data_IF_547888779423
#
_entry.id   IF_547888779423
#
_cell.length_a   1.000
_cell.length_b   1.000
_cell.length_c   1.000
_cell.angle_alpha   90.00
_cell.angle_beta   90.00
_cell.angle_gamma   90.00
#
_symmetry.space_group_name_H-M   'P 1'
#
loop_
_entity.id
_entity.type
_entity.pdbx_description
1 polymer ?
#
# COMPACT_ATOMS: atom_id res chain seq x y z
N UNK A 1 -10.26 84.90 5.71
CA UNK A 1 -9.90 84.63 6.93
C UNK A 1 -8.20 83.92 6.44
N UNK A 2 -7.11 84.68 6.85
CA UNK A 2 -5.45 84.79 6.55
C UNK A 2 -4.93 83.38 5.72
N UNK A 3 -4.25 83.76 5.11
CA UNK A 3 -3.21 83.48 4.56
C UNK A 3 -1.85 82.94 5.82
N UNK A 4 -0.93 81.92 5.69
CA UNK A 4 0.42 82.35 5.52
C UNK A 4 1.75 80.94 5.32
N UNK A 5 1.94 80.96 4.48
CA UNK A 5 3.48 80.17 4.14
C UNK A 5 4.81 80.25 5.30
N UNK A 6 5.59 79.37 5.44
CA UNK A 6 6.68 79.09 5.36
C UNK A 6 7.51 78.10 5.28
N UNK A 7 8.57 77.90 4.92
CA UNK A 7 9.78 76.99 4.81
C UNK A 7 10.23 77.50 5.39
N UNK A 8 11.45 76.05 6.54
CA UNK A 8 12.69 76.41 6.48
C UNK A 8 13.46 74.39 6.73
N UNK A 9 14.67 74.71 5.94
CA UNK A 9 15.54 73.49 5.98
C UNK A 9 16.62 74.50 6.74
N UNK A 10 17.22 73.06 7.68
CA UNK A 10 18.98 73.09 7.94
C UNK A 10 19.27 72.19 8.83
N UNK A 11 19.66 70.66 8.69
CA UNK A 11 21.52 70.38 8.25
C UNK A 11 21.83 70.60 10.33
N UNK A 12 22.35 69.47 10.41
CA UNK A 12 23.38 68.75 11.34
C UNK A 12 23.84 67.73 11.98
N UNK A 13 24.39 66.98 11.51
CA UNK A 13 25.39 66.42 11.80
C UNK A 13 25.85 65.29 12.80
N UNK A 14 25.72 63.77 12.51
CA UNK A 14 27.33 63.02 12.94
C UNK A 14 26.73 62.89 14.70
N UNK A 15 26.80 61.85 14.94
CA UNK A 15 28.13 60.66 16.02
C UNK A 15 27.59 59.03 15.24
N UNK A 16 28.59 58.91 14.56
CA UNK A 16 29.36 57.56 15.19
C UNK A 16 29.77 56.81 16.43
N UNK A 17 29.17 55.83 17.10
CA UNK A 17 29.95 55.10 17.73
C UNK A 17 29.58 53.62 17.44
N UNK A 18 30.73 53.44 17.12
CA UNK A 18 30.99 51.39 16.74
C UNK A 18 30.82 50.87 18.04
N UNK A 19 31.03 49.68 17.86
CA UNK A 19 31.91 48.74 18.97
C UNK A 19 30.44 48.58 20.27
N UNK A 20 30.04 47.14 20.69
CA UNK A 20 30.84 46.16 21.22
C UNK A 20 30.21 44.75 20.98
N UNK A 21 30.88 43.70 20.19
CA UNK A 21 30.34 42.36 20.00
C UNK A 21 30.18 41.68 21.04
N UNK A 22 28.76 41.43 21.13
CA UNK A 22 27.76 40.36 22.36
C UNK A 22 29.04 38.94 21.85
N UNK A 23 29.66 38.43 22.97
CA UNK A 23 30.59 37.36 23.15
C UNK A 23 29.42 36.01 22.53
N UNK A 24 29.88 35.12 21.17
CA UNK A 24 29.63 34.06 21.40
C UNK A 24 30.50 33.00 22.40
N UNK A 25 29.55 32.61 23.19
CA UNK A 25 29.87 31.40 24.14
C UNK A 25 29.50 30.52 23.39
N UNK A 26 30.74 29.41 22.95
CA UNK A 26 30.49 28.35 22.61
C UNK A 26 29.45 27.27 23.04
N UNK A 27 28.44 27.10 23.20
CA UNK A 27 27.81 25.97 23.20
C UNK A 27 27.63 25.32 22.05
N UNK A 28 28.48 23.99 22.84
CA UNK A 28 29.39 22.65 21.86
C UNK A 28 27.76 21.75 21.97
N UNK A 29 26.73 21.96 21.52
CA UNK A 29 25.63 21.69 20.96
C UNK A 29 25.89 21.53 19.52
N UNK A 30 25.81 20.41 18.88
CA UNK A 30 25.19 20.57 17.59
C UNK A 30 24.31 21.11 16.89
N UNK A 31 24.71 22.40 16.40
CA UNK A 31 23.63 23.02 15.74
C UNK A 31 22.46 21.93 14.92
N UNK A 32 21.55 21.70 15.70
CA UNK A 32 20.51 21.06 14.56
C UNK A 32 20.68 21.83 13.24
N UNK A 33 21.23 20.89 12.21
CA UNK A 33 21.17 21.64 10.52
C UNK A 33 19.77 21.73 10.13
N UNK A 34 19.34 23.43 9.94
CA UNK A 34 18.18 24.23 9.91
C UNK A 34 17.44 23.36 8.12
N UNK A 35 17.39 22.43 8.35
CA UNK A 35 16.40 21.89 7.27
C UNK A 35 15.18 22.51 6.24
N UNK A 36 14.58 23.24 7.46
CA UNK A 36 13.19 23.91 6.75
C UNK A 36 13.83 25.04 5.91
N UNK A 37 14.91 25.54 5.92
CA UNK A 37 15.43 26.60 4.65
C UNK A 37 16.12 25.83 3.29
N UNK A 38 15.88 24.68 2.96
CA UNK A 38 16.05 24.30 1.85
C UNK A 38 15.34 24.46 0.57
N UNK A 39 16.18 25.19 -0.55
CA UNK A 39 15.67 25.10 -1.82
C UNK A 39 14.57 23.87 -2.37
N UNK A 40 13.03 24.71 -2.92
CA UNK A 40 12.23 23.87 -2.94
C UNK A 40 12.76 22.44 -4.09
N UNK A 41 13.61 22.90 -4.96
CA UNK A 41 14.82 21.60 -5.96
C UNK A 41 15.10 21.05 -5.28
N UNK A 42 15.82 21.28 -3.96
CA UNK A 42 16.60 20.33 -3.15
C UNK A 42 15.98 19.27 -2.89
N UNK A 43 14.63 19.62 -2.12
CA UNK A 43 13.36 19.55 -1.15
C UNK A 43 12.84 18.11 -2.35
N UNK A 44 12.63 18.64 -3.55
CA UNK A 44 11.90 17.25 -4.42
C UNK A 44 12.96 16.28 -5.26
N UNK A 45 14.20 17.11 -4.99
CA UNK A 45 14.94 15.43 -5.64
C UNK A 45 15.31 15.33 -3.87
N UNK A 46 15.30 15.08 -2.90
CA UNK A 46 14.98 14.32 -1.63
C UNK A 46 13.81 13.69 -1.51
N UNK A 47 12.75 14.27 -1.96
CA UNK A 47 11.91 13.26 -1.97
C UNK A 47 11.87 12.14 -3.04
N UNK A 48 12.65 12.43 -4.52
CA UNK A 48 12.62 11.53 -4.76
C UNK A 48 13.57 9.98 -4.45
N UNK A 49 14.11 10.34 -3.50
CA UNK A 49 15.04 9.39 -3.05
C UNK A 49 14.52 8.61 -2.01
N UNK A 50 13.54 8.82 -1.37
CA UNK A 50 12.73 8.51 0.07
C UNK A 50 12.05 7.32 -0.70
N UNK A 51 12.16 6.20 0.20
CA UNK A 51 11.11 5.43 0.04
C UNK A 51 9.26 5.66 0.25
N UNK A 52 8.47 5.32 0.01
CA UNK A 52 7.38 5.58 0.56
C UNK A 52 7.45 5.74 1.51
N UNK A 53 7.31 4.98 2.55
CA UNK A 53 7.04 5.29 3.66
C UNK A 53 7.93 6.52 4.10
N UNK A 54 9.34 7.14 4.04
CA UNK A 54 9.74 8.22 4.20
C UNK A 54 9.21 9.11 3.75
N UNK A 55 9.12 8.91 2.64
CA UNK A 55 8.26 10.24 1.79
C UNK A 55 7.00 10.27 2.24
N UNK A 56 6.04 9.77 2.73
CA UNK A 56 4.98 10.18 3.12
C UNK A 56 5.42 10.80 4.76
N UNK A 57 6.09 10.63 5.31
CA UNK A 57 6.43 11.09 6.65
C UNK A 57 7.42 12.21 6.95
N UNK A 58 7.96 12.56 5.62
CA UNK A 58 8.07 13.70 5.43
C UNK A 58 7.58 15.01 5.35
N UNK A 59 6.07 15.16 4.89
CA UNK A 59 4.82 15.33 5.15
C UNK A 59 4.54 16.08 6.40
N UNK A 60 5.32 15.52 7.33
CA UNK A 60 4.97 15.83 8.95
C UNK A 60 6.44 16.70 9.59
N UNK A 61 7.45 16.61 8.74
CA UNK A 61 8.56 17.42 9.52
C UNK A 61 8.25 18.76 9.58
N UNK A 62 7.78 20.33 8.27
CA UNK A 62 7.71 21.42 9.08
C UNK A 62 6.77 21.82 7.58
N UNK A 63 6.20 23.21 7.30
CA UNK A 63 5.21 23.43 6.40
C UNK A 63 6.09 23.56 4.78
N UNK A 64 7.58 23.62 4.94
CA UNK A 64 8.16 23.56 3.25
C UNK A 64 8.49 22.28 3.12
N UNK A 65 8.79 21.18 3.92
CA UNK A 65 8.71 19.55 3.38
C UNK A 65 7.68 19.21 3.17
N UNK A 66 6.17 19.84 3.97
CA UNK A 66 4.63 19.46 3.27
C UNK A 66 4.30 19.85 2.37
N UNK A 67 4.60 20.98 1.74
CA UNK A 67 4.54 21.71 0.40
C UNK A 67 5.12 20.79 -0.69
N UNK A 68 6.32 20.95 -0.52
CA UNK A 68 7.69 19.48 -1.07
C UNK A 68 7.02 18.30 -1.13
N UNK A 69 6.08 18.02 -0.38
CA UNK A 69 5.98 16.39 -0.43
C UNK A 69 4.34 16.68 -1.17
N UNK A 70 3.66 17.27 -0.44
CA UNK A 70 2.15 17.71 -1.51
C UNK A 70 2.09 17.90 -2.94
N UNK A 71 3.39 18.90 -3.11
CA UNK A 71 3.83 19.08 -4.74
C UNK A 71 4.53 17.59 -5.20
N UNK A 72 4.78 16.96 -4.69
CA UNK A 72 6.03 15.48 -5.14
C UNK A 72 4.88 14.25 -5.14
N UNK A 73 4.09 14.80 -6.40
CA UNK A 73 3.22 13.59 -6.67
C UNK A 73 2.30 12.04 -6.70
N UNK A 74 2.72 12.43 -5.16
CA UNK A 74 1.87 11.32 -4.99
C UNK A 74 0.37 11.53 -5.32
N UNK A 75 -0.59 12.19 -5.33
CA UNK A 75 -1.89 12.43 -6.55
C UNK A 75 -1.62 11.67 -7.27
N UNK A 76 -0.57 11.36 -8.69
CA UNK A 76 -0.24 10.50 -9.51
C UNK A 76 0.42 8.97 -8.83
N UNK A 77 0.06 8.78 -7.76
CA UNK A 77 0.62 7.61 -6.96
C UNK A 77 -0.77 6.87 -6.61
N UNK A 78 -1.38 7.71 -5.69
CA UNK A 78 -2.81 7.26 -6.06
C UNK A 78 -4.25 7.62 -7.41
N UNK A 79 -3.63 8.23 -8.54
CA UNK A 79 -4.12 8.29 -9.82
C UNK A 79 -3.67 7.15 -10.91
N UNK A 80 -2.56 7.21 -10.68
CA UNK A 80 -2.21 6.26 -12.10
C UNK A 80 -1.39 4.58 -11.62
N UNK A 81 -1.94 3.85 -12.62
CA UNK A 81 -1.71 2.59 -12.47
C UNK A 81 0.05 2.38 -12.40
N UNK A 82 0.37 1.63 -10.92
CA UNK A 82 1.64 1.36 -10.46
C UNK A 82 1.84 -0.03 -10.78
N UNK A 83 3.37 -0.54 -11.30
CA UNK A 83 3.56 -1.61 -10.90
C UNK A 83 4.57 -1.86 -10.03
N UNK A 84 3.86 -3.18 -9.30
CA UNK A 84 4.11 -3.76 -8.17
C UNK A 84 5.23 -5.35 -7.98
N UNK A 85 6.49 -5.33 -8.35
CA UNK A 85 7.25 -6.45 -8.55
C UNK A 85 8.32 -7.06 -7.61
N UNK A 86 8.64 -7.83 -8.21
CA UNK A 86 10.15 -8.38 -7.29
C UNK A 86 11.15 -8.19 -7.53
N UNK A 87 12.33 -7.60 -6.65
CA UNK A 87 13.13 -7.34 -7.32
C UNK A 87 14.51 -7.96 -6.38
N UNK A 88 15.50 -8.54 -6.89
CA UNK A 88 16.31 -9.93 -6.25
C UNK A 88 16.96 -8.90 -5.92
N UNK A 89 17.55 -7.62 -6.06
CA UNK A 89 18.89 -6.67 -5.45
C UNK A 89 17.89 -6.10 -4.24
N UNK A 90 16.59 -6.02 -3.61
CA UNK A 90 15.85 -5.61 -2.51
C UNK A 90 15.96 -6.79 -1.76
N UNK A 91 15.73 -8.34 -2.07
CA UNK A 91 15.85 -9.41 -1.32
C UNK A 91 14.67 -9.40 -0.84
N UNK A 92 14.25 -10.89 -0.02
CA UNK A 92 12.45 -11.26 0.42
C UNK A 92 11.78 -10.34 0.85
N UNK A 93 12.13 -9.10 1.49
CA UNK A 93 11.11 -8.23 2.61
C UNK A 93 11.00 -7.05 1.91
N UNK A 94 11.36 -6.35 0.94
CA UNK A 94 11.27 -5.79 -0.10
C UNK A 94 10.70 -6.10 -1.48
N UNK A 95 10.21 -4.90 -1.65
CA UNK A 95 9.34 -4.67 -3.50
C UNK A 95 9.77 -3.64 -3.86
N UNK A 96 9.78 -3.65 -5.47
CA UNK A 96 9.85 -2.39 -6.13
C UNK A 96 7.95 -2.03 -6.06
N UNK A 97 8.04 -0.94 -6.17
CA UNK A 97 6.94 0.01 -6.90
C UNK A 97 7.27 1.06 -7.79
N UNK A 98 6.71 0.95 -9.32
CA UNK A 98 7.26 1.87 -10.42
C UNK A 98 6.00 2.15 -10.68
N UNK A 99 6.51 3.93 -10.65
CA UNK A 99 5.09 4.53 -11.22
C UNK A 99 5.63 5.18 -12.44
N UNK A 100 4.76 4.80 -13.62
CA UNK A 100 4.85 4.83 -15.21
C UNK A 100 4.48 6.63 -14.99
N UNK A 101 3.66 7.29 -14.11
CA UNK A 101 3.55 8.60 -14.59
C UNK A 101 4.50 9.42 -13.78
N UNK A 102 5.62 9.25 -12.70
CA UNK A 102 6.71 9.84 -12.60
C UNK A 102 7.93 9.45 -12.42
N UNK A 103 8.19 8.23 -13.43
CA UNK A 103 8.92 7.77 -13.98
C UNK A 103 9.69 7.28 -12.64
N UNK A 104 9.38 6.74 -11.52
CA UNK A 104 10.03 6.70 -10.68
C UNK A 104 9.48 5.17 -9.85
N UNK A 105 11.15 4.57 -8.89
CA UNK A 105 10.61 3.30 -8.69
C UNK A 105 10.80 3.33 -7.16
N UNK A 106 10.11 3.48 -5.83
CA UNK A 106 10.28 3.03 -4.62
C UNK A 106 10.38 1.87 -4.06
N UNK A 107 11.44 1.66 -3.39
CA UNK A 107 11.11 0.58 -2.20
C UNK A 107 10.09 0.56 -1.60
N UNK A 108 9.44 -0.35 -1.74
CA UNK A 108 8.20 -1.01 -0.27
C UNK A 108 8.22 -2.12 0.39
N UNK A 109 7.89 -1.73 1.71
CA UNK A 109 8.04 -3.06 2.90
C UNK A 109 6.93 -4.03 2.10
N UNK A 110 7.57 -5.30 1.91
CA UNK A 110 6.62 -6.54 1.46
C UNK A 110 7.12 -8.09 1.98
N UNK A 111 5.53 -7.74 3.07
CA UNK A 111 5.89 -9.21 4.34
C UNK A 111 5.60 -9.99 3.12
N UNK A 112 6.70 -10.91 2.92
CA UNK A 112 6.56 -12.09 2.47
C UNK A 112 7.14 -13.31 3.29
N UNK A 113 6.82 -14.31 3.24
CA UNK A 113 7.84 -15.37 3.97
C UNK A 113 8.67 -15.89 2.94
N UNK A 114 9.97 -16.17 3.39
CA UNK A 114 11.37 -16.34 2.36
C UNK A 114 11.72 -17.50 1.79
N UNK A 115 10.50 -17.32 0.90
CA UNK A 115 10.88 -18.33 -0.43
C UNK A 115 10.61 -17.44 -1.94
N UNK A 116 11.06 -18.55 -2.63
CA UNK A 116 11.34 -17.54 -4.00
C UNK A 116 10.72 -17.56 -4.99
N UNK A 117 9.27 -17.76 -4.98
CA UNK A 117 7.84 -17.81 -5.81
C UNK A 117 6.68 -16.91 -5.17
N UNK A 118 6.66 -16.33 -5.91
CA UNK A 118 5.73 -14.61 -5.37
C UNK A 118 4.32 -15.04 -6.31
N UNK A 119 3.19 -15.74 -5.74
CA UNK A 119 1.68 -15.55 -6.16
C UNK A 119 1.39 -14.20 -6.17
N UNK A 120 1.16 -13.31 -6.64
CA UNK A 120 -0.04 -12.01 -6.60
C UNK A 120 -1.05 -12.08 -7.47
N UNK A 121 -2.32 -12.16 -6.89
CA UNK A 121 -3.58 -12.64 -7.27
C UNK A 121 -4.40 -11.38 -7.99
N UNK A 122 -4.30 -10.60 -7.11
CA UNK A 122 -5.10 -9.14 -7.92
C UNK A 122 -4.97 -7.72 -6.88
N UNK A 123 -5.18 -6.71 -7.51
CA UNK A 123 -4.72 -5.67 -7.15
C UNK A 123 -6.36 -4.29 -7.26
N UNK A 124 -6.45 -4.04 -6.13
CA UNK A 124 -8.15 -3.23 -6.19
C UNK A 124 -7.81 -1.89 -4.71
N UNK A 125 -8.02 -0.50 -5.65
CA UNK A 125 -8.33 0.53 -4.50
C UNK A 125 -6.34 0.38 -3.48
N UNK A 126 -5.62 0.24 -4.26
CA UNK A 126 -4.52 0.50 -3.41
C UNK A 126 -4.09 -0.56 -2.23
N UNK A 127 -4.72 -1.69 -2.41
CA UNK A 127 -4.84 -3.21 -1.57
C UNK A 127 -4.11 -4.17 -2.77
N UNK A 128 -3.56 -5.29 -2.37
CA UNK A 128 -3.26 -6.25 -3.24
C UNK A 128 -3.49 -7.18 -2.22
N UNK A 129 -4.45 -8.19 -2.96
CA UNK A 129 -4.63 -9.64 -2.42
C UNK A 129 -3.65 -10.58 -2.98
N UNK A 130 -2.46 -10.91 -1.44
CA UNK A 130 -2.38 -12.07 -1.95
C UNK A 130 -1.95 -13.63 -1.23
N UNK A 131 -1.56 -14.26 -1.13
CA UNK A 131 -1.84 -15.41 -0.17
C UNK A 131 0.27 -15.79 0.13
N UNK A 132 -0.13 -16.49 1.92
CA UNK A 132 1.04 -16.89 2.19
C UNK A 132 1.40 -18.16 1.64
N UNK A 133 2.81 -18.74 2.40
CA UNK A 133 3.37 -20.53 2.17
C UNK A 133 2.40 -21.29 2.07
N UNK A 134 1.03 -20.86 2.92
CA UNK A 134 0.25 -22.21 3.14
C UNK A 134 -0.78 -21.82 2.18
N UNK A 135 -1.23 -20.82 1.89
CA UNK A 135 -1.81 -20.28 0.75
C UNK A 135 -3.63 -19.05 1.35
N UNK A 136 -2.76 -18.75 2.62
CA UNK A 136 -3.45 -18.13 3.71
C UNK A 136 -3.92 -16.95 3.22
N UNK A 137 -5.14 -16.19 2.92
CA UNK A 137 -5.42 -14.85 1.71
C UNK A 137 -4.87 -13.29 3.22
N UNK A 138 -4.61 -12.53 2.61
CA UNK A 138 -4.20 -11.33 3.01
C UNK A 138 -4.16 -9.95 2.39
N UNK A 139 -5.06 -9.07 3.14
CA UNK A 139 -4.80 -8.03 2.47
C UNK A 139 -3.67 -7.39 2.41
N UNK A 140 -2.68 -6.27 1.85
CA UNK A 140 -1.41 -5.85 1.50
C UNK A 140 -1.30 -4.17 1.18
N UNK A 141 -1.11 -3.23 1.14
CA UNK A 141 -1.27 -1.60 1.08
C UNK A 141 0.08 -1.07 1.12
N UNK A 142 0.67 -1.51 -0.63
CA UNK A 142 2.24 -1.11 -0.67
C UNK A 142 2.32 0.51 -0.04
N UNK A 143 1.90 1.62 0.22
CA UNK A 143 2.16 2.51 0.23
C UNK A 143 2.19 2.80 1.82
N UNK A 144 1.28 2.00 2.05
CA UNK A 144 1.37 1.66 4.23
C UNK A 144 2.39 0.94 5.14
N UNK A 145 2.60 -0.07 4.28
CA UNK A 145 2.96 -1.46 4.72
C UNK A 145 1.69 -2.27 5.78
N UNK A 146 0.44 -1.47 5.81
CA UNK A 146 -0.56 -2.03 6.44
C UNK A 146 -0.82 -3.70 5.62
N UNK A 147 -0.80 -4.16 6.71
CA UNK A 147 -1.50 -6.27 6.78
C UNK A 147 -2.80 -6.02 7.40
N UNK A 148 -3.74 -6.85 6.72
CA UNK A 148 -5.39 -7.24 7.19
C UNK A 148 -5.34 -8.93 6.64
N UNK A 149 -5.52 -9.78 7.98
CA UNK A 149 -5.28 -11.27 7.84
C UNK A 149 -6.65 -11.38 6.74
N UNK A 150 -7.09 -11.72 6.29
CA UNK A 150 -8.45 -12.69 5.82
C UNK A 150 -8.71 -14.23 6.41
N UNK A 151 -10.00 -14.61 6.10
CA UNK A 151 -10.10 -16.16 6.99
C UNK A 151 -8.79 -16.91 5.90
N UNK A 152 -8.67 -18.05 6.64
CA UNK A 152 -7.98 -18.98 5.79
C UNK A 152 -8.52 -20.10 4.87
N UNK A 153 -7.85 -20.71 3.75
CA UNK A 153 -8.60 -21.15 2.93
C UNK A 153 -8.99 -22.20 3.06
N UNK A 154 -8.78 -22.66 4.10
CA UNK A 154 -9.31 -24.35 4.31
C UNK A 154 -10.67 -23.66 5.14
N UNK A 155 -11.25 -22.44 4.76
CA UNK A 155 -12.62 -21.94 5.39
C UNK A 155 -13.55 -22.03 4.88
N UNK A 156 -13.17 -22.48 3.33
CA UNK A 156 -13.67 -21.95 2.36
C UNK A 156 -14.93 -23.25 2.33
N UNK A 157 -16.10 -23.20 1.69
CA UNK A 157 -16.70 -24.00 1.23
C UNK A 157 -16.12 -25.50 0.16
N UNK A 158 -16.64 -26.32 0.82
CA UNK A 158 -15.70 -27.72 0.01
C UNK A 158 -14.06 -27.89 0.13
N UNK A 159 -13.58 -26.79 1.67
CA UNK A 159 -12.61 -27.35 2.05
C UNK A 159 -12.72 -27.26 3.32
N UNK A 160 -12.49 -28.62 3.67
CA UNK A 160 -12.73 -29.11 5.06
C UNK A 160 -11.28 -28.83 5.95
N UNK A 161 -11.66 -29.40 7.28
CA UNK A 161 -10.14 -29.50 8.20
C UNK A 161 -8.65 -29.56 7.53
N UNK A 162 -9.16 -31.62 6.49
CA UNK A 162 -8.37 -32.17 5.95
C UNK A 162 -7.91 -31.57 4.42
N UNK A 163 -8.03 -30.29 4.06
CA UNK A 163 -7.64 -30.02 2.96
C UNK A 163 -6.03 -30.28 2.69
N UNK A 164 -5.62 -30.35 3.54
CA UNK A 164 -3.40 -30.18 3.93
C UNK A 164 -3.58 -31.54 4.51
N UNK A 165 -2.71 -31.81 4.08
CA UNK A 165 -1.72 -33.14 4.69
C UNK A 165 -1.16 -32.79 5.94
N UNK A 166 -1.18 -34.17 6.91
CA UNK A 166 -0.77 -33.66 8.37
C UNK A 166 0.80 -32.29 8.37
N UNK A 167 1.43 -32.54 7.42
CA UNK A 167 2.60 -32.03 7.34
C UNK A 167 2.44 -30.15 6.56
N UNK A 168 1.31 -30.01 6.32
CA UNK A 168 0.58 -28.78 5.64
C UNK A 168 1.75 -28.21 3.95
N UNK A 169 2.01 -29.64 3.61
CA UNK A 169 3.13 -29.58 2.31
C UNK A 169 2.24 -29.61 1.12
N UNK A 170 1.05 -30.58 1.42
CA UNK A 170 0.02 -30.76 0.09
C UNK A 170 -1.13 -30.45 0.27
N UNK A 171 -2.06 -30.44 -0.70
CA UNK A 171 -3.23 -30.02 -0.65
C UNK A 171 -4.03 -31.04 -1.21
N UNK A 172 -5.06 -32.00 -0.46
CA UNK A 172 -6.14 -33.05 -0.91
C UNK A 172 -7.04 -32.46 -2.10
N UNK A 173 -7.31 -32.19 -3.31
CA UNK A 173 -7.78 -31.80 -4.23
C UNK A 173 -9.12 -33.00 -3.93
N UNK A 174 -10.08 -32.49 -3.27
CA UNK A 174 -11.79 -33.61 -3.34
C UNK A 174 -11.90 -33.69 -4.79
N UNK A 175 -11.51 -32.92 -5.74
CA UNK A 175 -11.80 -33.36 -7.20
C UNK A 175 -11.39 -34.50 -8.13
N UNK A 176 -10.33 -34.99 -7.70
CA UNK A 176 -9.08 -36.06 -8.08
C UNK A 176 -10.05 -37.54 -8.08
N UNK A 177 -10.85 -37.41 -9.23
CA UNK A 177 -11.53 -39.40 -8.99
C UNK A 177 -10.30 -40.11 -9.29
N UNK A 178 -8.71 -39.71 -9.32
CA UNK A 178 -8.15 -40.85 -9.48
C UNK A 178 -7.63 -42.02 -8.07
N UNK A 179 -7.96 -42.99 -8.36
CA UNK A 179 -7.62 -44.20 -7.21
C UNK A 179 -6.56 -44.28 -6.81
N UNK A 180 -5.26 -43.20 -7.19
CA UNK A 180 -3.99 -43.14 -6.99
C UNK A 180 -3.81 -42.14 -5.52
N UNK A 181 -3.75 -42.70 -4.49
CA UNK A 181 -3.86 -41.52 -3.12
C UNK A 181 -2.07 -41.07 -3.44
N UNK A 182 -1.31 -41.26 -4.29
CA UNK A 182 -0.03 -40.92 -4.28
C UNK A 182 0.18 -39.00 -5.25
N UNK A 183 -1.40 -38.82 -5.87
CA UNK A 183 -1.22 -37.30 -6.26
C UNK A 183 -1.83 -36.20 -5.22
N UNK A 184 -0.30 -35.78 -4.60
CA UNK A 184 -0.81 -35.00 -3.44
C UNK A 184 -0.20 -33.72 -4.32
N UNK A 185 -1.07 -32.68 -4.74
CA UNK A 185 -0.61 -31.21 -5.55
C UNK A 185 0.00 -30.61 -4.12
N UNK A 186 0.77 -30.18 -5.02
CA UNK A 186 1.75 -29.00 -4.15
C UNK A 186 0.92 -28.03 -3.43
N UNK A 187 1.37 -27.58 -2.27
CA UNK A 187 0.73 -25.91 -1.32
C UNK A 187 0.70 -24.97 -2.67
N UNK A 188 2.00 -24.82 -3.24
CA UNK A 188 2.00 -23.85 -4.15
C UNK A 188 0.76 -23.85 -5.32
N UNK A 189 0.48 -25.05 -5.71
CA UNK A 189 -0.66 -24.76 -6.47
C UNK A 189 -1.98 -24.14 -5.59
N UNK A 190 -2.24 -24.51 -4.53
CA UNK A 190 -3.80 -23.58 -3.59
C UNK A 190 -3.20 -22.23 -3.53
N UNK A 191 -2.10 -21.77 -3.35
CA UNK A 191 -1.78 -20.31 -3.34
C UNK A 191 -2.00 -19.87 -5.12
N UNK A 192 -1.63 -20.51 -6.01
CA UNK A 192 -1.68 -19.75 -7.09
C UNK A 192 -3.14 -20.12 -8.20
N UNK A 193 -3.98 -21.16 -7.68
CA UNK A 193 -4.83 -21.24 -8.14
C UNK A 193 -6.33 -21.51 -7.43
N UNK A 194 -6.07 -21.51 -5.87
CA UNK A 194 -7.19 -21.40 -5.48
C UNK A 194 -8.24 -20.24 -5.61
N UNK A 195 -7.79 -19.22 -5.84
CA UNK A 195 -8.12 -17.82 -6.08
C UNK A 195 -8.45 -17.62 -7.73
N UNK A 196 -9.79 -17.42 -7.76
CA UNK A 196 -9.80 -17.33 -9.76
C UNK A 196 -10.11 -16.07 -9.88
N UNK A 197 -11.03 -15.12 -9.33
CA UNK A 197 -11.18 -13.48 -9.31
C UNK A 197 -11.12 -12.87 -7.98
N UNK A 198 -10.88 -12.00 -7.45
CA UNK A 198 -11.05 -10.98 -6.20
C UNK A 198 -11.58 -9.92 -6.76
N UNK A 199 -12.46 -9.31 -5.82
CA UNK A 199 -12.97 -7.92 -5.94
C UNK A 199 -12.68 -7.78 -3.98
N UNK A 200 -12.35 -6.04 -4.27
CA UNK A 200 -12.54 -5.42 -3.11
C UNK A 200 -13.40 -4.26 -2.96
N UNK A 201 -14.29 -4.25 -1.65
CA UNK A 201 -14.91 -2.75 -1.78
C UNK A 201 -14.12 -1.56 -0.78
N UNK A 202 -14.37 -0.63 -1.57
CA UNK A 202 -13.89 0.09 -1.06
C UNK A 202 -14.44 0.75 0.00
N UNK A 203 -13.11 1.07 1.54
CA UNK A 203 -13.77 1.17 2.41
C UNK A 203 -12.70 2.41 3.17
N UNK A 204 -13.15 3.28 3.98
CA UNK A 204 -12.21 4.07 5.24
C UNK A 204 -11.56 3.16 5.69
N UNK A 205 -11.58 2.25 6.60
CA UNK A 205 -10.40 1.35 7.33
C UNK A 205 -10.47 -0.06 6.31
N UNK A 206 -9.54 -0.93 6.36
CA UNK A 206 -9.16 -2.23 5.58
C UNK A 206 -10.09 -2.60 6.37
N UNK A 207 -10.62 -2.63 7.92
CA UNK A 207 -11.55 -3.97 8.67
C UNK A 207 -12.58 -3.29 8.12
N UNK A 208 -13.13 -2.50 7.45
CA UNK A 208 -14.34 -2.05 6.92
C UNK A 208 -14.88 -3.08 5.90
N UNK A 209 -13.83 -3.07 4.70
CA UNK A 209 -14.23 -3.32 3.68
C UNK A 209 -14.60 -5.08 3.59
N UNK A 210 -15.37 -5.06 2.64
CA UNK A 210 -16.11 -6.83 2.17
C UNK A 210 -14.50 -6.98 1.04
N UNK A 211 -14.20 -8.57 1.11
CA UNK A 211 -13.72 -9.31 0.33
C UNK A 211 -14.46 -10.17 -0.73
N UNK A 212 -14.78 -10.14 -2.13
CA UNK A 212 -15.65 -11.03 -2.57
C UNK A 212 -14.39 -11.88 -4.10
N UNK A 213 -14.49 -13.00 -3.25
CA UNK A 213 -13.56 -13.75 -4.30
C UNK A 213 -14.14 -15.07 -5.08
N UNK A 214 -14.45 -15.14 -5.72
CA UNK A 214 -14.67 -16.77 -6.92
C UNK A 214 -13.13 -17.57 -6.58
N UNK A 215 -13.87 -18.78 -6.49
CA UNK A 215 -12.94 -19.78 -5.85
C UNK A 215 -12.64 -20.90 -6.16
N UNK A 216 -12.15 -21.82 -6.19
CA UNK A 216 -12.20 -23.61 -6.87
C UNK A 216 -12.71 -24.15 -6.04
N UNK A 217 -13.36 -25.49 -6.03
CA UNK A 217 -13.31 -26.17 -7.63
C UNK A 217 -14.27 -25.60 -8.33
N UNK A 218 -15.32 -25.13 -7.88
CA UNK A 218 -16.50 -24.81 -8.65
C UNK A 218 -16.69 -22.96 -9.07
N UNK A 219 -15.93 -22.03 -9.40
CA UNK A 219 -16.21 -21.22 -9.22
C UNK A 219 -17.11 -20.40 -8.20
N UNK A 220 -17.22 -21.15 -7.26
CA UNK A 220 -17.86 -20.65 -5.66
C UNK A 220 -17.67 -18.88 -5.36
N UNK A 221 -19.03 -18.05 -5.15
CA UNK A 221 -18.10 -17.11 -4.53
C UNK A 221 -18.59 -16.97 -3.17
N UNK A 222 -17.70 -16.39 -2.24
CA UNK A 222 -17.32 -16.35 -0.97
C UNK A 222 -17.34 -14.77 -0.72
N UNK A 223 -17.60 -14.33 0.33
CA UNK A 223 -16.64 -12.97 0.89
C UNK A 223 -16.52 -13.37 2.14
N UNK A 224 -15.51 -12.70 3.04
CA UNK A 224 -15.43 -12.02 3.79
C UNK A 224 -14.91 -10.48 4.41
N UNK A 225 -14.85 -9.97 5.93
CA UNK A 225 -13.73 -9.14 6.02
C UNK A 225 -12.84 -9.31 6.49
N UNK A 226 -11.47 -8.43 6.38
CA UNK A 226 -10.27 -8.69 7.19
C UNK A 226 -10.73 -8.79 8.70
N UNK A 227 -9.93 -10.04 9.04
CA UNK A 227 -10.44 -10.31 10.64
C UNK A 227 -11.80 -11.31 11.18
N UNK A 228 -12.60 -11.60 9.97
CA UNK A 228 -13.05 -12.55 10.25
C UNK A 228 -12.49 -14.01 10.21
N UNK A 229 -13.09 -14.91 10.49
CA UNK A 229 -12.85 -16.43 11.01
C UNK A 229 -12.76 -17.21 9.90
N UNK A 230 -13.98 -16.99 9.40
CA UNK A 230 -13.96 -18.02 8.00
C UNK A 230 -14.61 -17.13 7.07
N UNK A 231 -14.66 -17.60 5.79
CA UNK A 231 -15.75 -16.87 4.54
C UNK A 231 -17.42 -17.83 4.80
N UNK A 232 -17.79 -16.61 4.10
CA UNK A 232 -19.60 -16.86 3.97
C UNK A 232 -19.45 -17.34 2.41
N UNK A 233 -20.26 -18.20 1.86
CA UNK A 233 -20.41 -18.37 1.28
C UNK A 233 -21.76 -18.13 0.31
N UNK A 234 -21.80 -17.43 -0.91
CA UNK A 234 -22.77 -16.86 -1.26
C UNK A 234 -23.66 -18.31 -1.92
N UNK A 235 -25.27 -18.34 -1.91
CA UNK A 235 -25.71 -19.27 -2.53
C UNK A 235 -25.67 -19.28 -3.71
N UNK A 236 -25.70 -20.73 -4.32
CA UNK A 236 -25.56 -20.54 -5.85
C UNK A 236 -26.30 -19.59 -6.64
N UNK A 237 -25.49 -18.70 -7.12
CA UNK A 237 -25.81 -17.63 -8.06
C UNK A 237 -25.75 -18.88 -9.74
N UNK A 238 -25.13 -19.76 -9.77
CA UNK A 238 -25.46 -20.99 -10.26
C UNK A 238 -26.65 -21.44 -10.40
N UNK A 239 -27.48 -20.85 -11.38
CA UNK A 239 -28.52 -21.27 -12.16
C UNK A 239 -28.13 -21.39 -13.51
N UNK A 240 -28.20 -22.71 -13.31
CA UNK A 240 -27.76 -23.75 -14.95
C UNK A 240 -28.45 -22.22 -16.46
N UNK A 241 -29.81 -21.39 -15.92
CA UNK A 241 -30.62 -20.71 -16.86
C UNK A 241 -29.08 -19.33 -17.23
N UNK A 242 -28.14 -18.45 -16.53
CA UNK A 242 -27.85 -17.62 -16.85
C UNK A 242 -26.02 -18.28 -16.13
N UNK A 243 -25.43 -18.47 -17.71
CA UNK A 243 -24.14 -18.64 -17.65
C UNK A 243 -23.11 -18.05 -16.44
N UNK A 244 -22.61 -19.46 -15.99
CA UNK A 244 -21.97 -18.82 -14.39
C UNK A 244 -20.91 -17.36 -14.45
N UNK A 245 -20.80 -17.48 -12.77
CA UNK A 245 -20.65 -15.64 -12.56
C UNK A 245 -19.10 -16.11 -13.23
N UNK A 246 -18.23 -15.54 -14.26
CA UNK A 246 -17.28 -15.12 -15.04
C UNK A 246 -16.20 -14.38 -14.41
N UNK A 247 -16.56 -13.13 -13.89
CA UNK A 247 -15.90 -12.12 -13.19
C UNK A 247 -16.66 -11.39 -11.76
N UNK A 248 -15.66 -10.92 -11.20
CA UNK A 248 -16.41 -10.22 -10.17
C UNK A 248 -15.57 -8.40 -9.99
N UNK A 249 -16.34 -7.42 -9.59
CA UNK A 249 -15.66 -6.20 -9.77
C UNK A 249 -16.60 -5.67 -8.37
N UNK A 250 -16.23 -4.27 -8.62
CA UNK A 250 -16.47 -3.39 -7.29
C UNK A 250 -16.75 -2.01 -7.55
N UNK A 251 -18.13 -1.89 -7.90
CA UNK A 251 -18.04 -0.41 -8.39
C UNK A 251 -18.55 0.72 -6.92
N UNK A 252 -17.45 1.49 -6.80
CA UNK A 252 -17.69 2.08 -5.62
C UNK A 252 -18.33 3.10 -6.47
N UNK A 253 -18.86 4.05 -6.93
CA UNK A 253 -20.20 4.65 -7.11
C UNK A 253 -21.69 4.25 -6.61
N UNK A 254 -22.04 3.15 -6.18
CA UNK A 254 -23.11 2.34 -6.18
C UNK A 254 -22.65 1.50 -4.95
N UNK A 255 -21.71 1.47 -4.81
CA UNK A 255 -21.18 0.12 -3.20
C UNK A 255 -21.65 -1.11 -3.54
N UNK A 256 -21.97 -1.46 -4.75
CA UNK A 256 -22.40 -2.80 -5.64
C UNK A 256 -21.13 -3.71 -5.79
N UNK A 257 -21.35 -5.10 -6.03
CA UNK A 257 -20.12 -6.32 -6.81
C UNK A 257 -20.58 -6.94 -7.66
#
# INVERSE_FOLDING_TARGET
MEAVTLSAVSIGATNDKEAQRRSIAPTDAPDAADWSGLLQDLLLAIMAALDVPSLVRSGAVCTSWRDAYSTFRLPALKQAPCLLYACDEYGPKEAALYCPSTNATFRVPFPGPPHEKRGFVFSCHGWVFAADEVGDPYLFNPITGVQAALPPVKTLSGRDEDFYDDEGKHVIDPGSDDENEDQKTSILWARDSEYIRVAISSAAEVTACTVLIMHNPDSMLSFAKPGDKRWTLLPNLQTRQTGGVSDVLYNDKDGLF
#
